data_IF_415231502955
#
_entry.id   IF_415231502955
#
_cell.length_a   1.000
_cell.length_b   1.000
_cell.length_c   1.000
_cell.angle_alpha   90.00
_cell.angle_beta   90.00
_cell.angle_gamma   90.00
#
_symmetry.space_group_name_H-M   'P 1'
#
loop_
_entity.id
_entity.type
_entity.pdbx_description
1 polymer ?
#
# COMPACT_ATOMS: atom_id res chain seq x y z
N UNK A 1 -16.10 -19.08 -6.35
CA UNK A 1 -15.61 -17.63 -5.99
C UNK A 1 -14.65 -17.68 -6.64
N UNK A 2 -14.52 -16.07 -7.53
CA UNK A 2 -12.93 -15.98 -8.09
C UNK A 2 -11.98 -15.37 -7.39
N UNK A 3 -10.74 -16.21 -7.17
CA UNK A 3 -9.85 -15.28 -6.70
C UNK A 3 -9.48 -14.26 -7.36
N UNK A 4 -9.44 -12.94 -6.80
CA UNK A 4 -8.85 -11.69 -7.84
C UNK A 4 -7.72 -11.78 -7.54
N UNK A 5 -6.44 -12.64 -8.64
CA UNK A 5 -5.51 -12.31 -8.57
C UNK A 5 -4.43 -10.85 -8.47
N UNK A 6 -4.16 -10.73 -7.44
CA UNK A 6 -3.30 -8.70 -7.99
C UNK A 6 -1.59 -9.18 -8.22
N UNK A 7 -0.89 -8.96 -9.78
CA UNK A 7 0.13 -8.62 -9.66
C UNK A 7 0.37 -7.53 -9.36
N UNK A 8 2.29 -7.20 -8.97
CA UNK A 8 2.91 -6.03 -9.06
C UNK A 8 3.29 -5.73 -10.51
N UNK A 9 3.19 -4.43 -11.22
CA UNK A 9 3.98 -4.43 -12.29
C UNK A 9 4.67 -3.18 -12.34
N UNK A 10 5.63 -3.19 -13.38
CA UNK A 10 7.00 -2.06 -13.35
C UNK A 10 6.22 -0.75 -14.52
N UNK A 11 6.08 0.46 -14.19
CA UNK A 11 6.53 1.12 -15.27
C UNK A 11 7.80 2.29 -15.28
N UNK A 12 9.44 1.97 -15.82
CA UNK A 12 10.13 2.64 -16.12
C UNK A 12 10.93 1.93 -14.08
N UNK A 13 10.92 3.00 -13.40
CA UNK A 13 11.31 2.86 -12.09
C UNK A 13 10.47 3.07 -10.81
N UNK A 14 8.76 2.97 -11.50
CA UNK A 14 7.19 2.90 -10.85
C UNK A 14 6.68 2.20 -10.73
N UNK A 15 6.11 1.58 -9.73
CA UNK A 15 5.27 0.27 -9.01
C UNK A 15 3.88 0.68 -8.84
N UNK A 16 3.20 -0.18 -9.93
CA UNK A 16 1.70 -0.40 -9.78
C UNK A 16 0.97 -1.78 -9.69
N UNK A 17 -0.04 -1.72 -9.33
CA UNK A 17 -0.90 -3.23 -9.27
C UNK A 17 -1.90 -3.10 -10.94
N UNK A 18 -2.08 -4.15 -11.06
CA UNK A 18 -2.72 -4.78 -11.75
C UNK A 18 -3.48 -5.89 -11.35
N UNK A 19 -4.71 -6.50 -12.33
CA UNK A 19 -5.02 -7.78 -11.73
C UNK A 19 -4.60 -8.41 -13.30
N UNK A 20 -4.76 -9.63 -13.22
CA UNK A 20 -4.41 -10.79 -14.32
C UNK A 20 -4.96 -10.44 -15.43
N UNK A 21 -6.26 -9.27 -15.54
CA UNK A 21 -6.98 -9.47 -16.80
C UNK A 21 -6.74 -8.32 -17.64
N UNK A 22 -5.56 -7.25 -16.84
CA UNK A 22 -4.70 -6.08 -16.87
C UNK A 22 -5.16 -4.63 -16.39
N UNK A 23 -6.83 -5.26 -15.76
CA UNK A 23 -7.09 -3.73 -15.03
C UNK A 23 -6.08 -3.25 -14.08
N UNK A 24 -5.86 -2.09 -13.92
CA UNK A 24 -5.08 -0.80 -13.50
C UNK A 24 -5.40 -0.58 -12.27
N UNK A 25 -6.00 -1.86 -11.16
CA UNK A 25 -6.26 -0.98 -9.59
C UNK A 25 -5.26 0.05 -8.92
N UNK A 26 -3.86 -0.28 -9.18
CA UNK A 26 -2.88 1.33 -8.97
C UNK A 26 -1.87 1.49 -9.69
N UNK A 27 -1.81 2.80 -10.28
CA UNK A 27 -1.21 2.96 -11.11
C UNK A 27 0.41 3.07 -10.90
N UNK A 28 1.10 2.70 -12.18
CA UNK A 28 2.51 2.68 -12.05
C UNK A 28 3.54 4.19 -11.69
N UNK A 29 3.29 4.53 -10.53
CA UNK A 29 3.72 6.36 -10.11
C UNK A 29 3.93 6.10 -9.22
N UNK A 30 4.12 5.17 -8.40
CA UNK A 30 4.91 5.23 -7.04
C UNK A 30 6.04 4.29 -6.66
N UNK A 31 7.26 4.49 -5.54
CA UNK A 31 8.28 4.34 -5.44
C UNK A 31 8.07 2.90 -5.08
N UNK A 32 7.06 2.42 -4.35
CA UNK A 32 7.05 0.92 -3.69
C UNK A 32 5.68 0.52 -3.43
N UNK A 33 5.22 -0.36 -3.98
CA UNK A 33 3.83 -1.14 -3.40
C UNK A 33 4.11 -2.69 -2.87
N UNK A 34 3.01 -3.02 -2.08
CA UNK A 34 3.13 -4.59 -1.93
C UNK A 34 1.62 -4.46 -1.31
N UNK A 35 1.21 -6.21 -1.51
CA UNK A 35 0.20 -6.72 -0.63
C UNK A 35 0.49 -6.77 0.23
N UNK A 36 -0.41 -6.21 1.18
CA UNK A 36 0.08 -6.30 2.71
C UNK A 36 -0.96 -7.12 3.79
N UNK A 37 -2.32 -7.61 3.16
CA UNK A 37 -3.23 -8.69 3.52
C UNK A 37 -3.65 -8.54 2.53
N UNK A 38 -4.67 -10.06 3.07
CA UNK A 38 -5.88 -10.11 1.90
C UNK A 38 -6.38 -8.84 1.36
N UNK A 39 -6.87 -7.68 2.03
CA UNK A 39 -7.83 -7.31 1.71
C UNK A 39 -6.78 -5.39 1.79
N UNK A 40 -5.36 -5.38 1.80
CA UNK A 40 -4.32 -4.06 1.55
C UNK A 40 -3.26 -3.67 0.84
N UNK A 41 -2.97 -3.07 0.18
CA UNK A 41 -1.76 -2.68 -0.22
C UNK A 41 -1.33 -1.55 0.43
N UNK A 42 0.12 -1.92 0.76
CA UNK A 42 1.09 -0.66 1.56
C UNK A 42 1.73 -0.16 -0.14
N UNK A 43 1.93 1.13 0.11
CA UNK A 43 2.23 2.11 -0.73
C UNK A 43 3.09 2.90 -0.58
N UNK A 44 4.17 3.21 -0.89
CA UNK A 44 5.64 4.17 -0.14
C UNK A 44 5.44 5.47 -1.82
N UNK A 45 5.46 6.77 -1.30
CA UNK A 45 5.84 7.68 -2.39
C UNK A 45 7.05 8.28 -1.51
N UNK A 46 8.29 8.80 -1.70
CA UNK A 46 9.17 9.03 -0.95
C UNK A 46 9.55 8.73 0.22
N UNK A 47 9.13 9.63 1.11
CA UNK A 47 9.24 9.22 2.08
C UNK A 47 8.18 8.90 3.21
N UNK A 48 7.29 8.73 2.28
CA UNK A 48 5.76 8.26 3.24
C UNK A 48 5.27 7.05 2.77
N UNK A 49 4.30 6.42 3.46
CA UNK A 49 4.08 5.20 3.09
C UNK A 49 2.29 5.38 3.25
N UNK A 50 1.54 4.97 2.99
CA UNK A 50 0.18 5.14 2.80
C UNK A 50 -0.60 3.32 2.70
N UNK A 51 -1.52 3.25 3.03
CA UNK A 51 -2.61 1.89 2.91
C UNK A 51 -3.76 2.35 2.20
N UNK A 52 -3.65 1.94 0.75
CA UNK A 52 -4.87 1.37 0.07
C UNK A 52 -5.64 0.56 0.19
N UNK A 53 -6.90 0.04 0.05
CA UNK A 53 -7.87 -1.39 -0.22
C UNK A 53 -8.13 -1.49 -1.24
N UNK A 54 -8.31 -3.09 -1.83
CA UNK A 54 -8.39 -3.41 -3.14
C UNK A 54 -8.98 -2.60 -4.03
N UNK A 55 -9.93 -1.93 -3.68
CA UNK A 55 -10.02 -0.96 -4.57
C UNK A 55 -9.57 0.15 -5.25
N UNK A 56 -8.50 0.71 -4.41
CA UNK A 56 -7.83 1.73 -4.74
C UNK A 56 -8.12 2.69 -4.24
N UNK A 57 -9.06 2.45 -3.14
CA UNK A 57 -9.05 3.63 -2.03
C UNK A 57 -8.28 3.97 -0.78
N UNK A 58 -7.39 5.25 -0.48
CA UNK A 58 -6.91 5.13 0.75
C UNK A 58 -8.00 5.54 1.60
N UNK A 59 -6.75 4.14 2.34
CA UNK A 59 -7.45 3.80 4.29
C UNK A 59 -6.65 4.07 4.75
N UNK A 60 -5.29 4.94 4.98
CA UNK A 60 -4.68 5.77 5.68
C UNK A 60 -3.51 6.64 4.50
N UNK A 61 -4.20 7.58 4.44
CA UNK A 61 -3.35 8.44 3.43
C UNK A 61 -2.06 8.78 3.92
N UNK A 62 -1.14 9.40 2.71
CA UNK A 62 0.05 10.21 2.85
C UNK A 62 -0.02 10.85 3.58
N UNK A 63 -1.26 11.40 3.61
CA UNK A 63 -1.21 13.18 4.38
C UNK A 63 -0.72 13.11 6.06
N UNK A 64 -1.19 11.46 6.43
CA UNK A 64 -0.54 11.35 7.77
C UNK A 64 0.89 11.06 8.14
N UNK A 65 1.82 11.61 6.64
CA UNK A 65 3.40 11.66 7.26
C UNK A 65 3.96 10.47 7.87
N UNK A 66 3.30 9.52 7.96
CA UNK A 66 4.38 7.93 7.96
C UNK A 66 5.07 7.84 7.61
N UNK A 67 6.82 7.61 7.92
CA UNK A 67 7.78 7.20 7.46
C UNK A 67 8.00 5.21 6.97
N UNK A 68 6.59 4.77 7.73
CA UNK A 68 6.62 3.15 8.14
C UNK A 68 5.66 2.98 8.64
N UNK A 69 5.42 1.51 8.28
CA UNK A 69 4.04 1.10 8.60
C UNK A 69 4.19 -0.68 9.00
N UNK A 70 4.03 -1.28 10.18
CA UNK A 70 4.03 -2.63 10.14
C UNK A 70 2.52 -2.99 10.16
N UNK A 71 2.48 -4.65 10.25
CA UNK A 71 1.35 -5.23 9.49
C UNK A 71 0.16 -5.02 10.88
N UNK A 72 -0.74 -5.03 10.18
CA UNK A 72 -2.04 -4.71 11.57
C UNK A 72 -1.95 -5.80 12.17
N UNK A 73 -2.45 -6.21 13.90
CA UNK A 73 -2.71 -7.02 14.42
C UNK A 73 -3.36 -6.32 15.34
N UNK A 74 -4.34 -7.05 15.68
CA UNK A 74 -5.91 -7.05 16.78
C UNK A 74 -6.20 -5.34 16.26
N UNK A 75 -6.29 -5.12 15.36
CA UNK A 75 -6.87 -3.85 14.90
C UNK A 75 -6.22 -2.79 15.00
N UNK A 76 -4.45 -3.20 15.63
CA UNK A 76 -4.04 -1.97 15.52
C UNK A 76 -2.31 -2.09 14.44
N UNK A 77 -2.43 -0.71 13.62
CA UNK A 77 -0.85 -0.83 13.09
C UNK A 77 0.03 -0.06 13.94
N UNK A 78 1.24 -0.34 13.68
CA UNK A 78 2.46 -0.52 13.96
C UNK A 78 2.86 1.05 13.28
N UNK A 79 2.89 2.44 13.56
CA UNK A 79 3.70 3.68 12.52
C UNK A 79 4.81 3.97 13.40
N UNK A 80 5.45 4.64 12.68
CA UNK A 80 6.81 5.04 12.61
C UNK A 80 6.75 6.79 12.22
N UNK A 81 6.92 7.62 12.77
CA UNK A 81 6.82 9.18 12.57
C UNK A 81 7.79 9.85 13.29
N UNK A 82 8.81 10.36 12.74
CA UNK A 82 9.57 11.77 13.10
C UNK A 82 10.45 10.31 14.11
N UNK A 83 11.42 9.44 13.15
CA UNK A 83 12.13 8.83 13.82
C UNK A 83 11.54 7.52 14.95
N UNK A 84 9.81 7.90 15.34
CA UNK A 84 9.59 7.09 16.92
C UNK A 84 8.46 6.02 15.94
N UNK A 85 8.67 5.46 17.33
CA UNK A 85 7.53 4.06 16.74
C UNK A 85 6.24 4.42 17.60
N UNK A 86 4.95 4.06 17.35
CA UNK A 86 3.14 4.25 17.87
C UNK A 86 2.61 2.99 17.20
N UNK A 87 1.13 3.12 17.33
CA UNK A 87 0.53 2.52 17.37
C UNK A 87 -0.75 3.52 17.28
N UNK A 88 -1.56 3.58 15.78
CA UNK A 88 -2.72 3.82 15.37
C UNK A 88 -3.62 2.70 15.63
#
# INVERSE_FOLDING_TARGET
MESTEYIQFYEGSKMGIKTLEGDIIIPAIYDFVAHSSDDLFTITEGNYTAYFDIAGNQVLPFSNKYESYGNFTEGLARVRSNEKWGFI
#
